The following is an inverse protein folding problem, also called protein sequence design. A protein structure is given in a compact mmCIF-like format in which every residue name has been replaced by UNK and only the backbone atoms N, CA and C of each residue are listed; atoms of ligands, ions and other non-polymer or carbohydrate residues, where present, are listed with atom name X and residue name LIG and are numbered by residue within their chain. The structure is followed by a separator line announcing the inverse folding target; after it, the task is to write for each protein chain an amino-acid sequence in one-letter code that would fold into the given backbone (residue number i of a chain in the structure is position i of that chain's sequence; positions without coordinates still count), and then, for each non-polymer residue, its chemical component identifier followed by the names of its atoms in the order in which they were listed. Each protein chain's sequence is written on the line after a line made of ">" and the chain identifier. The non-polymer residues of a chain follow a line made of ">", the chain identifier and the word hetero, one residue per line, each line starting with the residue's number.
data_IF_129742924181
#
_entry.id   IF_129742924181
#
_cell.length_a   1.000
_cell.length_b   1.000
_cell.length_c   1.000
_cell.angle_alpha   90.00
_cell.angle_beta   90.00
_cell.angle_gamma   90.00
#
_symmetry.space_group_name_H-M   'P 1'
#
loop_
_entity.id
_entity.type
_entity.pdbx_description
1 polymer ?
#
# COMPACT_ATOMS: atom_id res chain seq x y z
N UNK A 1 -5.20 -4.66 -48.61
CA UNK A 1 -4.11 -3.90 -47.89
C UNK A 1 -3.53 -3.99 -46.92
N UNK A 2 -2.51 -3.95 -46.52
CA UNK A 2 -1.58 -4.59 -44.99
C UNK A 2 -2.10 -4.21 -43.85
N UNK A 3 -1.70 -5.21 -43.12
CA UNK A 3 -2.13 -5.44 -41.82
C UNK A 3 -2.11 -3.84 -40.94
N UNK A 4 -3.55 -3.40 -40.44
CA UNK A 4 -3.27 -2.29 -39.51
C UNK A 4 -2.36 -2.46 -38.43
N UNK A 5 -1.41 -1.72 -37.99
CA UNK A 5 -0.88 -1.58 -36.56
C UNK A 5 -1.33 -2.13 -36.44
N UNK A 6 -2.05 -2.46 -35.16
CA UNK A 6 -2.62 -3.28 -34.39
C UNK A 6 -1.31 -3.57 -33.52
N UNK A 7 -0.25 -2.83 -33.21
CA UNK A 7 0.57 -2.89 -32.10
C UNK A 7 -0.30 -2.99 -30.54
N UNK A 8 -0.98 -3.96 -30.28
CA UNK A 8 -1.51 -4.53 -28.99
C UNK A 8 -0.61 -4.66 -27.69
N UNK A 9 0.01 -3.32 -27.43
CA UNK A 9 0.63 -3.12 -26.20
C UNK A 9 0.13 -4.08 -25.18
N UNK A 10 0.83 -5.32 -25.31
CA UNK A 10 0.54 -5.91 -23.77
C UNK A 10 1.22 -5.16 -22.64
N UNK A 11 -0.38 -5.25 -21.74
CA UNK A 11 -0.06 -4.84 -20.54
C UNK A 11 0.67 -5.23 -19.52
N UNK A 12 1.19 -4.26 -18.88
CA UNK A 12 1.78 -5.33 -17.45
C UNK A 12 1.48 -5.27 -17.07
N UNK A 13 1.48 -6.93 -16.17
CA UNK A 13 0.78 -7.84 -15.03
C UNK A 13 0.78 -6.89 -13.70
N UNK A 14 0.35 -7.21 -13.03
CA UNK A 14 0.00 -7.15 -11.65
C UNK A 14 1.73 -7.13 -10.88
N UNK A 15 2.00 -5.95 -10.38
CA UNK A 15 3.69 -5.98 -10.14
C UNK A 15 5.04 -5.54 -10.57
N UNK A 16 4.38 -5.27 -12.32
CA UNK A 16 5.26 -4.76 -13.11
C UNK A 16 4.73 -3.26 -13.43
N UNK A 17 5.21 -2.29 -14.51
CA UNK A 17 5.05 -1.43 -15.05
C UNK A 17 5.88 -1.03 -16.16
N UNK A 18 5.24 -0.06 -17.31
CA UNK A 18 5.89 0.30 -18.67
C UNK A 18 5.85 1.53 -17.96
N UNK A 19 7.49 2.24 -17.79
CA UNK A 19 7.82 3.82 -17.92
C UNK A 19 8.07 4.37 -19.33
N UNK A 20 8.29 3.43 -20.25
CA UNK A 20 8.42 3.59 -21.72
C UNK A 20 7.35 3.05 -22.67
N UNK A 21 7.86 4.18 -23.90
CA UNK A 21 6.45 4.23 -25.37
C UNK A 21 7.05 2.74 -26.00
N UNK A 22 8.64 1.91 -26.02
CA UNK A 22 8.87 1.30 -26.54
C UNK A 22 9.56 -0.45 -25.91
N UNK A 23 8.34 -0.38 -24.63
CA UNK A 23 9.12 -1.15 -23.68
C UNK A 23 8.35 -2.51 -24.07
N UNK A 24 9.75 -3.91 -24.42
CA UNK A 24 9.24 -4.93 -24.88
C UNK A 24 8.85 -5.89 -23.34
N UNK A 25 9.68 -5.53 -22.41
CA UNK A 25 9.58 -6.05 -21.32
C UNK A 25 9.13 -5.17 -20.24
N UNK A 26 8.14 -5.73 -19.20
CA UNK A 26 7.67 -4.70 -18.16
C UNK A 26 8.63 -4.79 -17.13
N UNK A 27 9.15 -3.23 -16.22
CA UNK A 27 10.07 -3.38 -15.49
C UNK A 27 8.99 -4.30 -13.82
N UNK A 28 9.47 -4.88 -13.21
CA UNK A 28 9.33 -5.93 -11.66
C UNK A 28 9.39 -4.14 -10.82
N UNK A 29 8.44 -4.51 -9.95
CA UNK A 29 8.45 -3.61 -8.88
C UNK A 29 9.44 -4.15 -8.13
N UNK A 30 9.95 -3.02 -7.14
CA UNK A 30 11.43 -3.90 -6.31
C UNK A 30 10.59 -4.93 -5.15
N UNK A 31 11.17 -5.72 -4.56
CA UNK A 31 11.26 -6.80 -3.65
C UNK A 31 10.48 -6.09 -2.67
N UNK A 32 8.80 -7.02 -2.76
CA UNK A 32 7.67 -7.13 -1.60
C UNK A 32 6.75 -5.91 -2.00
N UNK A 33 6.95 -5.28 -2.95
CA UNK A 33 5.96 -3.82 -3.54
C UNK A 33 5.17 -4.75 -4.66
N UNK A 34 4.00 -3.90 -5.15
CA UNK A 34 3.52 -4.48 -6.09
C UNK A 34 1.97 -3.74 -6.79
N UNK A 35 1.95 -3.52 -8.06
CA UNK A 35 1.25 -2.56 -8.32
C UNK A 35 -0.53 -2.73 -7.72
N UNK A 36 -1.22 -1.44 -7.77
CA UNK A 36 -2.95 -2.51 -7.47
C UNK A 36 -3.14 -2.79 -8.34
N UNK A 37 -3.24 -2.50 -9.82
CA UNK A 37 -4.13 -2.86 -11.30
C UNK A 37 -2.48 -3.39 -12.59
N UNK A 38 -3.02 -3.80 -13.50
CA UNK A 38 -2.04 -4.16 -14.73
C UNK A 38 -2.22 -2.99 -15.18
N UNK A 39 -1.42 -3.25 -16.19
CA UNK A 39 -0.65 -1.53 -17.48
C UNK A 39 -0.47 -0.38 -16.49
N UNK A 40 0.10 -0.64 -14.99
CA UNK A 40 0.58 0.41 -14.31
C UNK A 40 1.97 0.71 -15.41
N UNK A 41 1.79 2.19 -15.55
CA UNK A 41 2.95 3.12 -16.19
C UNK A 41 4.01 3.85 -15.47
N UNK A 42 3.84 3.83 -14.10
CA UNK A 42 4.58 4.07 -13.15
C UNK A 42 5.39 3.97 -12.06
N UNK A 43 6.94 3.77 -12.27
CA UNK A 43 7.59 2.93 -11.12
C UNK A 43 6.83 3.55 -9.50
N UNK A 44 5.94 4.55 -9.01
CA UNK A 44 5.42 5.02 -8.16
C UNK A 44 4.14 4.61 -7.64
N UNK A 45 3.86 3.97 -8.61
CA UNK A 45 2.49 2.76 -8.58
C UNK A 45 2.71 1.15 -7.46
N UNK A 46 4.12 1.29 -7.81
CA UNK A 46 4.64 0.19 -6.84
C UNK A 46 4.46 0.34 -5.32
N UNK A 47 3.50 -0.37 -4.41
CA UNK A 47 3.35 0.27 -3.34
C UNK A 47 3.26 -1.23 -2.25
N UNK A 48 3.25 -1.34 -1.04
CA UNK A 48 2.80 -2.71 -0.30
C UNK A 48 1.83 -2.96 -0.72
N UNK A 49 1.54 -4.44 -0.91
CA UNK A 49 0.29 -4.88 -0.79
C UNK A 49 -0.04 -4.70 0.19
N UNK A 50 -1.72 -4.88 0.06
CA UNK A 50 -2.81 -5.39 1.24
C UNK A 50 -2.58 -6.29 1.98
N UNK A 51 -2.64 -6.27 3.26
CA UNK A 51 -2.46 -6.89 4.47
C UNK A 51 -0.81 -6.06 5.16
N UNK A 52 -0.01 -5.39 4.49
CA UNK A 52 1.50 -5.21 5.03
C UNK A 52 1.07 -3.58 4.55
N UNK A 53 2.42 -2.88 5.23
CA UNK A 53 2.89 -1.27 5.39
C UNK A 53 4.43 -1.25 5.04
N UNK A 54 4.36 0.16 4.43
CA UNK A 54 5.97 0.50 4.13
C UNK A 54 6.17 1.03 5.65
N UNK A 55 7.37 0.49 6.41
CA UNK A 55 8.20 0.83 7.10
C UNK A 55 9.09 2.21 7.32
N UNK A 56 8.65 2.86 8.27
CA UNK A 56 9.33 4.75 8.80
C UNK A 56 11.16 3.98 8.04
N UNK A 57 11.12 5.02 7.07
CA UNK A 57 12.74 5.16 7.22
C UNK A 57 12.82 3.93 5.88
N UNK A 58 12.70 3.29 5.74
CA UNK A 58 12.63 1.74 5.02
C UNK A 58 11.85 1.44 3.43
N UNK A 59 12.77 1.29 2.73
CA UNK A 59 11.81 1.13 1.64
C UNK A 59 10.89 -0.46 1.78
N UNK A 60 10.82 -1.26 3.15
CA UNK A 60 10.37 -2.45 2.93
C UNK A 60 8.74 -2.34 3.43
N UNK A 61 7.89 -3.58 2.88
CA UNK A 61 7.09 -3.67 3.57
C UNK A 61 6.68 -4.54 4.25
N UNK A 62 6.35 -4.22 5.62
CA UNK A 62 6.30 -5.09 6.78
C UNK A 62 4.71 -5.68 7.36
N UNK A 63 4.49 -6.70 7.78
CA UNK A 63 3.38 -7.05 7.84
C UNK A 63 2.26 -6.16 8.84
N UNK A 64 1.05 -5.90 8.49
CA UNK A 64 0.23 -5.39 9.43
C UNK A 64 0.16 -5.73 10.75
N UNK A 65 0.42 -5.25 12.31
CA UNK A 65 -0.02 -5.94 13.50
C UNK A 65 -1.49 -6.49 13.48
N UNK A 66 -1.56 -7.21 14.25
CA UNK A 66 -3.11 -7.78 15.00
C UNK A 66 -3.65 -6.45 15.50
N UNK A 67 -4.75 -6.47 15.08
CA UNK A 67 -5.99 -5.30 15.22
C UNK A 67 -5.94 -3.83 14.70
N UNK A 68 -4.87 -4.18 13.35
CA UNK A 68 -4.78 -3.34 12.18
C UNK A 68 -5.12 -3.84 11.02
N UNK A 69 -5.57 -3.16 9.69
CA UNK A 69 -6.19 -3.19 8.41
C UNK A 69 -4.82 -2.30 7.77
N UNK A 70 -4.76 -2.60 6.83
CA UNK A 70 -3.59 -1.97 5.52
C UNK A 70 -3.86 -2.58 4.48
N UNK A 71 -4.90 -1.11 4.04
CA UNK A 71 -5.09 -0.92 2.70
C UNK A 71 -3.94 -1.05 1.48
N UNK A 72 -3.73 -1.52 0.55
CA UNK A 72 -2.74 -1.10 -0.60
C UNK A 72 -1.85 0.01 -0.82
N UNK A 73 -1.10 0.07 -0.14
CA UNK A 73 -0.01 1.31 -0.22
C UNK A 73 0.09 1.77 1.23
N UNK A 74 -0.16 1.48 2.26
CA UNK A 74 -0.25 1.69 3.27
C UNK A 74 1.21 1.70 3.59
N UNK A 75 1.99 3.02 4.54
CA UNK A 75 2.73 4.05 5.14
C UNK A 75 2.93 4.07 6.38
N UNK A 76 3.83 3.56 7.36
CA UNK A 76 3.73 4.02 8.88
C UNK A 76 3.96 5.65 8.52
N UNK A 77 4.72 6.00 7.88
CA UNK A 77 4.76 7.69 7.63
C UNK A 77 3.60 8.64 7.49
N UNK A 78 2.64 7.85 7.48
CA UNK A 78 1.20 8.60 6.83
C UNK A 78 0.71 8.28 8.32
N UNK A 79 0.76 7.63 9.07
CA UNK A 79 0.01 7.31 10.15
C UNK A 79 0.05 8.63 11.03
N UNK A 80 -1.36 9.19 11.73
CA UNK A 80 -1.67 10.40 12.08
C UNK A 80 -0.57 10.25 13.94
N UNK A 81 0.40 11.32 14.10
CA UNK A 81 1.10 11.65 15.41
C UNK A 81 0.44 13.06 16.04
N UNK A 82 -0.55 13.55 15.37
CA UNK A 82 -1.21 14.99 15.85
C UNK A 82 -2.48 14.82 15.53
N UNK A 83 -3.12 15.76 16.40
CA UNK A 83 -5.12 15.44 16.46
C UNK A 83 -4.92 16.36 15.28
N UNK A 84 -5.51 15.74 13.86
CA UNK A 84 -5.64 16.67 12.51
C UNK A 84 -5.24 16.18 11.37
N UNK A 85 -4.33 15.24 11.53
CA UNK A 85 -3.80 14.98 10.13
C UNK A 85 -4.73 13.88 9.48
N UNK A 86 -4.23 14.30 8.21
CA UNK A 86 -5.34 13.19 7.55
C UNK A 86 -4.86 11.77 7.44
N UNK A 87 -5.63 10.76 7.59
CA UNK A 87 -5.34 9.28 7.20
C UNK A 87 -5.42 9.09 6.12
N UNK A 88 -4.38 8.76 4.77
CA UNK A 88 -4.30 8.79 3.66
C UNK A 88 -3.05 7.78 3.32
N UNK A 89 -3.58 6.27 2.94
CA UNK A 89 -2.70 5.88 2.30
C UNK A 89 -1.72 5.17 3.66
N UNK A 90 -2.23 5.03 4.98
CA UNK A 90 -1.82 4.45 6.43
C UNK A 90 -2.68 3.50 6.81
N UNK A 91 -1.91 2.59 7.33
CA UNK A 91 -2.68 1.34 8.37
C UNK A 91 -3.86 2.29 9.14
N UNK A 92 -4.96 1.36 9.76
CA UNK A 92 -6.22 2.15 9.90
C UNK A 92 -6.50 0.60 11.45
N UNK A 93 -6.41 1.52 12.24
CA UNK A 93 -6.73 0.34 13.87
C UNK A 93 -8.23 0.43 13.32
N UNK A 94 -8.55 -0.93 13.96
CA UNK A 94 -9.49 -2.02 13.45
C UNK A 94 -10.77 -1.94 14.70
N UNK A 95 -11.51 -2.01 15.13
CA UNK A 95 -12.67 -2.19 16.00
C UNK A 95 -12.24 -3.29 17.30
N UNK A 96 -12.19 -2.79 18.32
CA UNK A 96 -11.81 -3.70 19.53
C UNK A 96 -10.40 -3.14 19.64
N UNK A 97 -9.55 -2.22 18.88
CA UNK A 97 -8.62 -2.29 19.43
C UNK A 97 -8.22 -0.39 19.32
N UNK A 98 -7.20 0.44 19.99
CA UNK A 98 -6.96 1.48 19.56
C UNK A 98 -5.37 1.42 20.01
N UNK A 99 -4.34 2.57 19.35
CA UNK A 99 -3.26 2.59 19.73
C UNK A 99 -3.11 4.61 20.31
N UNK A 100 -2.21 4.90 20.30
CA UNK A 100 -1.48 6.51 20.81
C UNK A 100 -0.96 7.21 19.88
N UNK A 101 -1.16 8.24 19.78
CA UNK A 101 -0.60 9.14 18.91
C UNK A 101 0.78 9.25 18.70
N UNK A 102 1.62 9.40 19.75
CA UNK A 102 2.75 9.16 19.81
C UNK A 102 3.44 7.62 19.89
N UNK A 103 2.62 6.62 19.67
CA UNK A 103 3.09 5.40 19.32
C UNK A 103 1.90 4.88 18.85
N UNK A 104 1.70 4.81 17.54
CA UNK A 104 1.10 4.49 16.38
C UNK A 104 0.90 3.15 15.99
N UNK A 105 2.03 2.65 16.45
CA UNK A 105 2.46 0.81 16.30
C UNK A 105 2.24 -0.03 17.36
N UNK A 106 1.88 0.34 18.12
CA UNK A 106 1.88 -0.16 19.68
C UNK A 106 -0.33 -0.52 19.86
N UNK A 107 -0.18 -1.34 19.02
CA UNK A 107 -1.55 -1.82 19.41
C UNK A 107 -2.45 -2.92 20.66
N UNK A 108 -3.37 -1.99 21.31
CA UNK A 108 -4.11 -2.30 22.27
C UNK A 108 -5.23 -3.05 22.41
N UNK A 109 -5.38 -4.63 22.91
CA UNK A 109 -6.77 -4.79 22.66
C UNK A 109 -7.59 -4.47 23.89
N UNK A 110 -8.87 -3.68 23.37
CA UNK A 110 -9.93 -3.40 24.52
C UNK A 110 -10.68 -4.33 25.32
N UNK A 111 -10.78 -3.55 26.36
CA UNK A 111 -11.44 -4.62 27.53
C UNK A 111 -12.99 -5.10 26.77
N UNK A 112 -13.87 -4.17 26.23
CA UNK A 112 -15.00 -4.16 25.64
C UNK A 112 -14.77 -3.94 24.13
N UNK A 113 -15.17 -4.68 23.15
CA UNK A 113 -15.02 -3.86 21.76
C UNK A 113 -15.39 -2.47 21.35
N UNK A 114 -16.46 -2.20 22.20
CA UNK A 114 -17.38 -0.85 21.99
C UNK A 114 -17.14 0.11 22.43
N UNK A 115 -15.72 0.11 23.40
CA UNK A 115 -14.85 1.67 24.27
C UNK A 115 -14.34 1.71 22.81
N UNK A 116 -13.47 1.04 21.85
CA UNK A 116 -12.43 1.40 20.51
C UNK A 116 -12.88 1.12 19.15
N UNK A 117 -13.23 2.17 18.43
CA UNK A 117 -14.44 1.80 17.73
C UNK A 117 -13.04 1.61 16.03
N UNK A 118 -11.77 1.92 16.89
CA UNK A 118 -10.39 1.55 15.37
C UNK A 118 -10.11 3.13 15.33
N UNK A 119 -9.76 3.71 16.14
CA UNK A 119 -9.08 4.97 16.02
C UNK A 119 -9.36 6.03 16.81
#
# INVERSE_FOLDING_TARGET
>A
ASQEGQSLCDFCPKGEYSNDTRLTNCYPCPTGFTTAQIASVLPSTCKCPETTFEAAGEKVCRPCLPGMSCPFGSKEANIPREPGDMLVDAPQVTEGFYSEYSNPLSIYACRLRSHCPGG
#
